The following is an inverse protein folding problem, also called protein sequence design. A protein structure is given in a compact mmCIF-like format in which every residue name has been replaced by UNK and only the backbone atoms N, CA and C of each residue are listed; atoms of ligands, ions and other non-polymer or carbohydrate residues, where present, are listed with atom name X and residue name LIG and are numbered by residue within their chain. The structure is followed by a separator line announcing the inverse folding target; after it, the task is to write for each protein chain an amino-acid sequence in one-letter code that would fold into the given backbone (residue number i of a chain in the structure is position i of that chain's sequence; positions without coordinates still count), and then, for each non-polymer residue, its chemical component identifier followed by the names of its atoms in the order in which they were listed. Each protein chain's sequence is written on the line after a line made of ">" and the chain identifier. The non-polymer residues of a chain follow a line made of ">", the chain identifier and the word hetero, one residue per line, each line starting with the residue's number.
data_IF_622016218564
#
_entry.id   IF_622016218564
#
_cell.length_a   1.000
_cell.length_b   1.000
_cell.length_c   1.000
_cell.angle_alpha   90.00
_cell.angle_beta   90.00
_cell.angle_gamma   90.00
#
_symmetry.space_group_name_H-M   'P 1'
#
loop_
_entity.id
_entity.type
_entity.pdbx_description
1 polymer ?
#
# COMPACT_ATOMS: atom_id res chain seq x y z
N UNK A 1 2.99 -16.70 12.08
CA UNK A 1 2.68 -17.47 10.81
C UNK A 1 2.84 -18.86 10.75
N UNK A 2 2.37 -20.01 10.36
CA UNK A 2 1.78 -21.14 10.48
C UNK A 2 3.75 -21.48 9.33
N UNK A 3 4.24 -22.87 9.54
CA UNK A 3 5.20 -22.98 8.43
C UNK A 3 4.78 -23.48 7.25
N UNK A 4 5.03 -23.38 6.08
CA UNK A 4 4.85 -23.66 4.80
C UNK A 4 4.66 -25.43 4.50
N UNK A 5 4.16 -25.81 5.63
CA UNK A 5 3.65 -27.48 5.41
C UNK A 5 2.42 -27.91 5.72
N UNK A 6 1.86 -27.29 6.17
CA UNK A 6 0.44 -27.32 6.63
C UNK A 6 -0.77 -26.37 6.73
N UNK A 7 -0.43 -25.07 5.46
CA UNK A 7 -1.65 -24.26 5.17
C UNK A 7 -2.45 -25.52 4.53
N UNK A 8 -4.14 -25.26 5.00
CA UNK A 8 -5.16 -26.02 4.07
C UNK A 8 -4.91 -25.10 2.83
N UNK A 9 -5.55 -25.65 1.62
CA UNK A 9 -5.81 -24.92 0.76
C UNK A 9 -6.48 -23.67 0.83
N UNK A 10 -6.34 -22.93 -0.19
CA UNK A 10 -7.03 -21.23 -0.38
C UNK A 10 -8.14 -21.43 -0.71
N UNK A 11 -9.40 -21.47 0.72
CA UNK A 11 -10.81 -21.66 0.17
C UNK A 11 -11.51 -21.08 -0.98
N UNK A 12 -12.07 -22.08 -2.10
CA UNK A 12 -12.92 -21.11 -2.88
C UNK A 12 -14.32 -20.53 -2.27
N UNK A 13 -14.21 -19.73 -1.17
CA UNK A 13 -16.22 -19.79 -0.80
C UNK A 13 -16.11 -18.78 -0.01
N UNK A 14 -17.47 -18.49 0.55
CA UNK A 14 -17.96 -16.98 1.37
C UNK A 14 -17.59 -17.36 2.73
N UNK A 15 -16.70 -18.23 3.26
CA UNK A 15 -15.86 -17.73 4.75
C UNK A 15 -15.33 -16.42 4.73
N UNK A 16 -15.55 -16.28 6.44
CA UNK A 16 -14.76 -14.90 6.63
C UNK A 16 -13.75 -15.38 7.53
N UNK A 17 -12.88 -15.72 7.54
CA UNK A 17 -12.07 -15.50 8.37
C UNK A 17 -11.14 -14.96 9.15
N UNK A 18 -11.56 -13.54 8.54
CA UNK A 18 -11.08 -12.17 9.24
C UNK A 18 -11.99 -12.43 10.54
N UNK A 19 -13.14 -12.03 10.54
CA UNK A 19 -14.08 -11.87 11.16
C UNK A 19 -14.38 -13.27 12.63
N UNK A 20 -14.06 -14.34 11.84
CA UNK A 20 -14.16 -15.43 12.63
C UNK A 20 -12.55 -15.83 13.57
N UNK A 21 -11.62 -14.70 13.44
CA UNK A 21 -10.24 -14.71 14.26
C UNK A 21 -10.61 -13.85 15.55
N UNK A 22 -11.60 -12.69 14.67
CA UNK A 22 -11.55 -11.70 16.14
C UNK A 22 -10.84 -10.73 16.36
N UNK A 23 -10.20 -10.82 15.27
CA UNK A 23 -8.70 -9.74 15.91
C UNK A 23 -8.98 -8.21 15.06
N UNK A 24 -8.19 -7.25 15.43
CA UNK A 24 -8.84 -6.05 14.58
C UNK A 24 -8.30 -5.74 13.63
N UNK A 25 -8.57 -5.28 12.63
CA UNK A 25 -8.02 -5.48 10.98
C UNK A 25 -6.80 -5.12 10.66
N UNK A 26 -6.15 -3.97 11.68
CA UNK A 26 -5.06 -3.60 12.19
C UNK A 26 -4.66 -3.34 13.46
N UNK A 27 -3.10 -3.61 13.79
CA UNK A 27 -2.82 -3.46 15.03
C UNK A 27 -0.99 -3.75 14.98
N UNK A 28 -0.76 -3.11 16.05
CA UNK A 28 0.52 -3.16 16.33
C UNK A 28 1.45 -4.53 16.67
N UNK A 29 2.45 -5.15 16.16
CA UNK A 29 2.83 -6.36 16.73
C UNK A 29 4.51 -6.21 17.89
N UNK A 30 4.33 -7.06 18.50
CA UNK A 30 5.87 -6.21 19.42
C UNK A 30 7.07 -6.86 18.76
N UNK A 31 7.26 -7.67 17.64
CA UNK A 31 8.30 -8.06 16.92
C UNK A 31 8.27 -9.61 15.55
N UNK A 32 8.73 -8.37 14.42
CA UNK A 32 8.33 -9.40 13.58
C UNK A 32 9.35 -10.92 13.59
N UNK A 33 10.41 -10.77 14.39
CA UNK A 33 11.35 -11.86 15.12
C UNK A 33 10.42 -12.69 15.67
N UNK A 34 10.28 -12.29 16.41
CA UNK A 34 8.84 -13.48 17.02
C UNK A 34 7.85 -14.29 16.52
N UNK A 35 7.99 -13.72 15.01
CA UNK A 35 6.72 -14.74 14.25
C UNK A 35 7.86 -15.72 13.36
N UNK A 36 9.23 -15.76 13.94
CA UNK A 36 10.09 -16.30 12.44
C UNK A 36 10.54 -15.41 11.37
N UNK A 37 10.03 -13.98 11.61
CA UNK A 37 10.52 -13.47 10.07
C UNK A 37 11.81 -12.55 9.86
N UNK A 38 12.40 -12.82 9.36
CA UNK A 38 14.02 -12.16 9.44
C UNK A 38 13.72 -10.86 8.51
N UNK A 39 14.45 -9.85 9.20
CA UNK A 39 14.11 -8.26 8.97
C UNK A 39 15.63 -8.60 7.97
N UNK A 40 15.55 -7.79 6.73
CA UNK A 40 16.69 -7.64 6.20
C UNK A 40 17.39 -6.34 6.57
N UNK A 41 19.07 -6.18 6.01
CA UNK A 41 19.61 -4.57 6.41
C UNK A 41 18.98 -4.13 5.39
N UNK A 42 18.39 -2.55 6.56
CA UNK A 42 17.87 -1.68 5.76
C UNK A 42 19.15 -0.77 4.76
N UNK A 43 19.16 -0.07 3.77
CA UNK A 43 20.27 -0.33 2.44
C UNK A 43 19.90 1.25 2.11
N UNK A 44 18.57 1.51 2.02
CA UNK A 44 18.33 3.02 1.20
C UNK A 44 17.35 3.56 2.10
N UNK A 45 17.89 4.57 2.82
CA UNK A 45 16.88 5.63 3.18
C UNK A 45 15.30 4.69 3.96
N UNK A 46 14.40 5.03 4.00
CA UNK A 46 13.10 4.24 4.23
C UNK A 46 12.57 3.23 3.18
N UNK A 47 12.84 2.24 4.00
CA UNK A 47 12.53 0.84 3.50
C UNK A 47 11.38 -0.09 4.09
N UNK A 48 10.36 -0.49 3.68
CA UNK A 48 9.49 -1.36 3.89
C UNK A 48 9.85 -2.70 3.30
N UNK A 49 9.56 -3.83 4.27
CA UNK A 49 9.24 -5.06 3.64
C UNK A 49 7.44 -5.47 4.42
N UNK A 50 6.75 -6.09 4.01
CA UNK A 50 5.70 -7.08 3.44
C UNK A 50 5.65 -8.35 3.75
N UNK A 51 5.12 -9.55 4.20
CA UNK A 51 5.25 -10.71 4.22
C UNK A 51 3.25 -10.69 4.08
N UNK A 52 2.67 -11.11 2.92
CA UNK A 52 1.19 -11.18 2.90
C UNK A 52 0.77 -13.05 2.49
N UNK A 53 -0.18 -13.00 3.12
CA UNK A 53 -0.37 -14.41 3.01
C UNK A 53 -2.13 -14.34 2.97
N UNK A 54 -2.54 -15.11 1.93
CA UNK A 54 -4.11 -15.30 1.43
C UNK A 54 -4.54 -16.16 2.87
N UNK A 55 -5.89 -15.96 2.94
CA UNK A 55 -6.64 -16.42 3.90
C UNK A 55 -7.57 -17.50 3.19
N UNK A 56 -8.24 -16.57 2.63
CA UNK A 56 -9.04 -17.34 0.76
C UNK A 56 -8.84 -16.35 -0.28
N UNK A 57 -9.80 -16.59 -1.07
CA UNK A 57 -9.55 -16.05 -2.57
C UNK A 57 -9.15 -14.84 -2.16
N UNK A 58 -9.98 -14.09 -1.61
CA UNK A 58 -10.21 -12.77 -1.58
C UNK A 58 -9.58 -11.63 -0.57
N UNK A 59 -9.76 -12.49 1.24
CA UNK A 59 -9.08 -12.06 1.95
C UNK A 59 -7.78 -12.36 2.24
N UNK A 60 -7.17 -11.61 2.91
CA UNK A 60 -5.34 -11.77 3.01
C UNK A 60 -4.86 -11.32 4.28
N UNK A 61 -3.98 -11.40 5.20
CA UNK A 61 -3.40 -10.75 5.86
C UNK A 61 -1.81 -10.57 5.52
N UNK A 62 -1.28 -9.41 6.44
CA UNK A 62 0.21 -8.99 5.74
C UNK A 62 0.69 -8.70 7.45
N UNK A 63 1.88 -8.76 7.36
CA UNK A 63 2.91 -8.28 8.30
C UNK A 63 3.61 -6.98 7.76
N UNK A 64 3.93 -5.78 8.01
CA UNK A 64 4.88 -4.75 7.63
C UNK A 64 5.50 -4.07 8.58
N UNK A 65 6.70 -4.42 8.04
CA UNK A 65 7.65 -3.56 8.79
C UNK A 65 8.52 -2.39 8.43
N UNK A 66 8.60 -1.22 9.11
CA UNK A 66 9.61 -0.42 8.66
C UNK A 66 10.73 -0.92 9.17
N UNK A 67 11.97 -0.91 8.31
CA UNK A 67 12.84 -1.27 8.53
C UNK A 67 13.89 -0.54 9.34
N UNK A 68 13.86 1.13 9.11
CA UNK A 68 14.50 1.79 9.84
C UNK A 68 14.42 2.03 11.27
N UNK A 69 12.93 1.68 11.77
CA UNK A 69 12.69 1.33 13.24
C UNK A 69 12.13 0.39 14.00
N UNK A 70 12.20 -0.83 13.01
CA UNK A 70 11.88 -1.92 12.96
C UNK A 70 9.88 -2.40 13.69
N UNK A 71 9.57 -1.40 14.29
CA UNK A 71 8.35 -1.51 13.69
C UNK A 71 7.55 -2.10 12.96
N UNK A 72 6.63 -2.90 13.36
CA UNK A 72 6.06 -4.08 12.86
C UNK A 72 4.19 -3.85 13.26
N UNK A 73 3.43 -4.12 11.38
CA UNK A 73 2.41 -4.04 12.15
C UNK A 73 1.47 -5.62 11.37
N UNK A 74 0.34 -5.56 11.85
CA UNK A 74 -0.65 -6.60 11.45
C UNK A 74 -1.53 -5.73 10.71
N UNK A 75 -1.51 -6.27 9.44
CA UNK A 75 -2.87 -5.70 8.25
C UNK A 75 -3.60 -6.77 8.05
N UNK A 76 -5.18 -6.31 7.59
CA UNK A 76 -5.84 -6.96 7.10
C UNK A 76 -6.71 -6.52 5.65
N UNK A 77 -6.80 -7.30 4.44
CA UNK A 77 -7.34 -6.59 3.71
C UNK A 77 -8.71 -7.97 3.16
N UNK A 78 -9.52 -7.09 2.12
CA UNK A 78 -10.46 -8.06 1.34
C UNK A 78 -10.91 -7.20 0.24
N UNK A 79 -12.17 -7.87 -0.55
CA UNK A 79 -12.15 -7.09 -1.38
C UNK A 79 -13.94 -7.24 -1.30
N UNK A 80 -14.28 -6.06 -2.06
CA UNK A 80 -15.56 -5.91 -2.10
C UNK A 80 -16.88 -6.68 -2.93
N UNK A 81 -17.79 -7.06 -2.64
CA UNK A 81 -19.02 -8.15 -3.26
C UNK A 81 -18.89 -7.73 -4.83
N UNK A 82 -18.49 -6.81 -5.23
CA UNK A 82 -17.85 -6.94 -6.93
C UNK A 82 -16.75 -8.23 -7.43
N UNK A 83 -16.46 -8.04 -6.78
CA UNK A 83 -14.76 -9.42 -6.73
C UNK A 83 -15.11 -10.64 -6.03
N UNK A 84 -16.25 -10.67 -5.61
CA UNK A 84 -17.10 -11.65 -5.13
C UNK A 84 -15.95 -11.80 -3.51
N UNK A 85 -15.71 -11.06 -3.17
CA UNK A 85 -15.11 -10.55 -1.37
C UNK A 85 -16.41 -9.80 -0.36
N UNK A 86 -16.26 -10.15 0.93
CA UNK A 86 -16.56 -10.03 1.97
C UNK A 86 -16.77 -8.18 2.34
N UNK A 87 -16.29 -7.83 2.20
CA UNK A 87 -15.83 -6.52 2.15
C UNK A 87 -15.84 -6.09 4.17
N UNK A 88 -14.90 -7.27 4.56
CA UNK A 88 -14.89 -7.26 6.02
C UNK A 88 -13.43 -6.58 6.20
N UNK A 89 -12.65 -5.79 5.25
CA UNK A 89 -11.86 -5.18 5.59
C UNK A 89 -11.34 -3.98 4.55
N UNK A 90 -11.12 -3.36 4.86
CA UNK A 90 -10.18 -2.40 3.27
C UNK A 90 -9.67 -3.04 2.09
N UNK A 91 -9.88 -2.72 1.03
CA UNK A 91 -9.25 -3.18 -0.33
C UNK A 91 -8.06 -2.75 -0.37
N UNK A 92 -6.88 -3.40 -1.43
CA UNK A 92 -5.80 -3.05 -1.22
C UNK A 92 -5.43 -1.90 -1.92
N UNK A 93 -6.40 -1.25 -2.72
CA UNK A 93 -6.49 -0.02 -3.59
C UNK A 93 -6.42 1.35 -1.90
N UNK A 94 -7.15 0.93 -1.15
CA UNK A 94 -7.39 1.86 0.12
C UNK A 94 -6.58 2.03 0.50
N UNK A 95 -5.53 1.27 0.62
CA UNK A 95 -4.55 1.22 2.15
C UNK A 95 -3.49 2.33 0.77
N UNK A 96 -3.10 1.81 -0.48
CA UNK A 96 -2.59 2.42 -1.29
C UNK A 96 -3.00 4.34 -0.98
N UNK A 97 -4.21 4.39 -1.44
CA UNK A 97 -5.06 5.56 -1.84
C UNK A 97 -4.23 6.44 -0.24
N UNK A 98 -4.74 6.00 1.22
CA UNK A 98 -3.98 6.33 2.20
C UNK A 98 -3.04 6.57 2.28
N UNK A 99 -1.84 5.83 1.76
CA UNK A 99 -0.85 5.96 1.84
C UNK A 99 -0.25 7.04 1.69
N UNK A 100 -0.67 7.42 0.07
CA UNK A 100 -0.35 8.36 -1.11
C UNK A 100 -0.70 9.90 -0.16
N UNK A 101 -2.27 9.87 0.43
CA UNK A 101 -2.71 11.24 1.33
C UNK A 101 -1.63 11.52 2.05
N UNK A 102 -1.26 10.18 2.97
CA UNK A 102 -0.74 10.54 4.44
C UNK A 102 0.88 11.66 3.98
N UNK A 103 1.34 10.62 3.33
CA UNK A 103 2.56 11.09 2.48
C UNK A 103 2.48 12.49 1.99
N UNK A 104 1.95 12.78 1.32
CA UNK A 104 1.35 14.12 0.84
C UNK A 104 1.25 15.28 1.88
N UNK A 105 0.26 14.74 2.52
CA UNK A 105 0.58 15.77 4.22
C UNK A 105 1.61 15.55 5.28
N UNK A 106 2.26 14.94 5.07
CA UNK A 106 3.34 15.10 5.77
C UNK A 106 4.46 16.19 4.65
N UNK A 107 4.65 15.60 3.76
CA UNK A 107 5.39 16.70 3.14
C UNK A 107 4.96 18.00 3.31
N UNK A 108 4.09 18.09 3.03
CA UNK A 108 3.09 20.06 3.35
C UNK A 108 3.41 20.52 4.62
N UNK A 109 3.01 19.57 5.23
CA UNK A 109 3.47 19.99 7.26
C UNK A 109 5.03 20.54 7.31
N UNK A 110 6.23 19.29 7.11
CA UNK A 110 7.32 19.71 6.81
C UNK A 110 7.75 20.66 6.02
N UNK A 111 7.39 21.26 4.71
CA UNK A 111 7.63 22.48 3.71
C UNK A 111 7.16 23.68 4.63
N UNK A 112 6.10 23.50 5.33
CA UNK A 112 5.05 24.55 6.14
C UNK A 112 6.58 25.19 7.36
N UNK A 113 6.78 23.89 7.99
CA UNK A 113 7.41 24.44 9.48
C UNK A 113 8.78 24.93 9.06
N UNK A 114 9.19 24.26 7.59
CA UNK A 114 10.68 24.52 7.04
C UNK A 114 10.31 26.14 6.35
N UNK A 115 9.30 26.46 6.21
CA UNK A 115 9.10 28.30 6.03
C UNK A 115 8.27 29.20 6.54
N UNK A 116 7.77 28.72 8.17
CA UNK A 116 7.66 29.58 9.33
C UNK A 116 5.87 29.56 8.29
N UNK A 117 5.49 28.51 7.58
CA UNK A 117 3.99 29.56 7.34
C UNK A 117 2.92 28.16 8.74
N UNK A 118 2.34 28.87 9.03
CA UNK A 118 1.16 28.16 9.56
C UNK A 118 0.08 27.46 9.29
N UNK A 119 0.06 26.19 9.37
CA UNK A 119 -1.13 25.44 8.75
C UNK A 119 -2.15 25.55 10.23
N UNK A 120 -3.48 25.48 9.95
CA UNK A 120 -4.44 25.19 10.64
C UNK A 120 -5.70 24.32 10.02
N UNK A 121 -6.29 22.86 10.58
CA UNK A 121 -7.29 22.64 10.22
C UNK A 121 -6.97 21.99 8.45
N UNK A 122 -5.92 21.59 8.78
CA UNK A 122 -5.75 20.77 7.39
C UNK A 122 -6.11 19.49 7.41
N UNK A 123 -6.94 19.03 6.05
CA UNK A 123 -7.55 18.41 5.34
C UNK A 123 -7.39 18.63 3.85
N UNK A 124 -7.22 17.08 3.68
CA UNK A 124 -7.04 16.89 2.59
C UNK A 124 -7.70 15.29 2.00
N UNK A 125 -8.27 15.82 0.67
CA UNK A 125 -9.25 14.57 0.12
C UNK A 125 -8.58 14.61 -1.28
N UNK A 126 -8.67 13.07 -1.22
CA UNK A 126 -8.25 12.27 -2.45
C UNK A 126 -8.87 11.44 -2.97
N UNK A 127 -8.84 11.48 -4.17
CA UNK A 127 -9.78 10.38 -5.54
C UNK A 127 -8.87 9.73 -6.01
N UNK A 128 -8.52 8.69 -6.36
CA UNK A 128 -7.85 7.88 -7.02
C UNK A 128 -8.46 6.90 -8.07
N UNK A 129 -8.98 6.91 -8.85
CA UNK A 129 -9.61 6.38 -10.38
C UNK A 129 -8.84 5.35 -11.04
N UNK A 130 -9.25 4.18 -10.93
CA UNK A 130 -8.51 2.79 -11.41
C UNK A 130 -9.45 2.56 -12.61
N UNK A 131 -8.74 1.84 -13.27
CA UNK A 131 -9.29 1.06 -14.52
C UNK A 131 -8.99 -0.55 -14.36
N UNK A 132 -9.75 -1.01 -15.21
CA UNK A 132 -9.50 -2.47 -15.28
C UNK A 132 -9.91 -2.86 -16.78
N UNK A 133 -9.24 -3.34 -18.63
CA UNK A 133 -9.39 -3.18 -19.03
C UNK A 133 -9.25 -5.29 -19.98
N UNK A 134 -9.31 -5.77 -20.61
CA UNK A 134 -9.32 -7.19 -20.94
C UNK A 134 -10.25 -8.11 -20.77
N UNK A 135 -9.73 -9.37 -20.61
CA UNK A 135 -10.94 -10.46 -20.25
C UNK A 135 -10.19 -11.22 -19.34
N UNK A 136 -10.63 -11.19 -18.38
CA UNK A 136 -9.73 -12.41 -17.27
C UNK A 136 -9.86 -13.85 -17.64
N UNK A 137 -10.73 -14.39 -18.76
CA UNK A 137 -11.16 -15.47 -19.26
C UNK A 137 -9.84 -15.88 -20.13
N UNK A 138 -9.11 -15.16 -20.99
CA UNK A 138 -8.28 -14.56 -22.25
C UNK A 138 -7.07 -14.70 -21.21
N UNK A 139 -6.98 -13.99 -20.13
CA UNK A 139 -5.59 -13.82 -19.30
C UNK A 139 -4.86 -12.42 -20.03
N UNK A 140 -5.56 -11.77 -20.34
CA UNK A 140 -5.29 -10.15 -20.77
C UNK A 140 -6.23 -9.11 -20.22
N UNK A 141 -5.94 -9.22 -19.05
CA UNK A 141 -6.51 -8.03 -17.93
C UNK A 141 -5.20 -7.32 -17.40
N UNK A 142 -5.81 -5.65 -17.61
CA UNK A 142 -4.50 -5.25 -17.76
C UNK A 142 -5.22 -3.80 -17.14
N UNK A 143 -4.69 -3.59 -15.65
CA UNK A 143 -4.90 -2.67 -14.64
C UNK A 143 -4.35 -1.23 -15.14
N UNK A 144 -4.73 -0.40 -15.25
CA UNK A 144 -4.38 1.19 -15.15
C UNK A 144 -4.90 2.71 -13.91
N UNK A 145 -4.67 3.21 -14.13
CA UNK A 145 -5.33 4.40 -13.42
C UNK A 145 -5.47 5.84 -14.34
N UNK A 146 -6.29 6.37 -13.64
CA UNK A 146 -6.72 7.79 -14.64
C UNK A 146 -5.49 9.24 -13.55
N UNK A 147 -5.63 10.12 -13.71
CA UNK A 147 -5.43 11.15 -12.99
C UNK A 147 -5.96 11.23 -11.62
N UNK A 148 -4.92 11.48 -10.72
CA UNK A 148 -5.38 11.96 -9.14
C UNK A 148 -6.17 12.83 -9.17
N UNK A 149 -7.19 13.20 -8.41
CA UNK A 149 -7.69 14.55 -7.93
C UNK A 149 -7.34 14.33 -6.27
N UNK A 150 -6.54 15.94 -6.28
CA UNK A 150 -6.27 15.98 -4.64
C UNK A 150 -6.74 17.53 -4.35
N UNK A 151 -8.00 17.72 -2.93
CA UNK A 151 -8.52 19.04 -2.44
C UNK A 151 -7.64 19.29 -1.19
N UNK A 152 -7.37 20.23 -1.13
CA UNK A 152 -6.24 20.61 0.10
C UNK A 152 -7.21 21.74 0.50
N UNK A 153 -7.40 21.51 1.84
CA UNK A 153 -8.10 22.66 2.67
C UNK A 153 -7.33 23.30 3.90
N UNK A 154 -7.22 24.12 4.26
CA UNK A 154 -6.47 24.77 5.23
C UNK A 154 -6.58 25.94 5.51
N UNK A 155 -6.43 26.25 6.91
CA UNK A 155 -6.30 27.91 7.60
C UNK A 155 -5.30 28.29 7.54
N UNK A 156 -4.45 29.05 6.87
CA UNK A 156 -3.44 29.74 6.45
C UNK A 156 -3.29 31.30 7.03
N UNK A 157 -2.08 31.92 7.13
CA UNK A 157 -1.73 33.17 6.70
C UNK A 157 -0.93 33.19 5.38
N UNK A 158 -0.35 32.64 5.02
CA UNK A 158 0.05 32.52 3.64
C UNK A 158 -0.77 33.08 2.58
N UNK A 159 -0.33 33.36 1.34
CA UNK A 159 -0.90 33.97 0.18
C UNK A 159 -1.12 32.86 -0.46
N UNK A 160 -2.19 32.78 -1.85
CA UNK A 160 -2.41 31.62 -2.58
C UNK A 160 -1.10 31.17 -3.23
N UNK A 161 -0.28 32.29 -3.58
CA UNK A 161 0.67 32.42 -4.26
C UNK A 161 1.79 30.76 -3.87
N UNK A 162 2.14 31.44 -2.60
CA UNK A 162 3.06 30.46 -1.48
C UNK A 162 2.65 29.45 -1.20
N UNK A 163 0.70 29.40 -0.94
CA UNK A 163 0.53 27.88 -0.66
C UNK A 163 0.65 27.07 -1.55
N UNK A 164 0.13 27.85 -2.75
CA UNK A 164 0.18 26.90 -4.18
C UNK A 164 1.51 26.10 -4.62
N UNK A 165 2.48 27.11 -4.32
CA UNK A 165 3.96 26.73 -4.46
C UNK A 165 4.31 25.70 -3.35
N UNK A 166 3.89 25.90 -2.36
CA UNK A 166 4.28 24.78 -1.15
C UNK A 166 3.73 23.61 -1.31
N UNK A 167 2.10 23.60 -1.78
CA UNK A 167 1.28 22.08 -1.97
C UNK A 167 2.39 21.58 -3.31
N UNK A 168 2.50 22.33 -4.10
CA UNK A 168 3.09 21.74 -5.60
C UNK A 168 4.59 21.24 -5.66
N UNK A 169 5.74 21.59 -4.74
CA UNK A 169 6.56 21.17 -4.10
C UNK A 169 6.18 19.79 -3.04
N UNK A 170 5.53 19.87 -2.21
CA UNK A 170 5.20 18.55 -1.38
C UNK A 170 4.98 17.57 -2.30
N UNK A 171 3.94 17.62 -3.27
CA UNK A 171 3.79 16.55 -4.07
C UNK A 171 4.91 15.83 -4.74
N UNK A 172 5.44 16.84 -4.87
CA UNK A 172 6.93 15.95 -5.86
C UNK A 172 7.78 15.89 -4.72
N UNK A 173 7.89 15.96 -3.73
CA UNK A 173 8.89 15.66 -2.47
C UNK A 173 8.29 14.23 -2.34
N UNK A 174 7.11 13.91 -1.94
CA UNK A 174 6.68 12.63 -1.03
C UNK A 174 7.50 11.24 -2.30
N UNK A 175 7.46 10.46 -1.77
CA UNK A 175 8.34 9.18 -2.45
C UNK A 175 7.29 8.64 -3.03
N UNK A 176 6.36 8.33 -2.41
CA UNK A 176 4.87 7.61 -3.05
C UNK A 176 4.22 8.37 -4.10
N UNK A 177 4.44 9.66 -4.72
CA UNK A 177 4.28 10.25 -5.79
C UNK A 177 5.47 9.88 -6.65
N UNK A 178 7.00 9.64 -6.11
CA UNK A 178 7.95 9.72 -6.51
C UNK A 178 8.08 8.19 -7.55
N UNK A 179 7.29 6.80 -7.04
CA UNK A 179 7.21 5.81 -7.02
C UNK A 179 6.14 5.79 -8.21
N UNK A 180 4.95 6.71 -8.81
CA UNK A 180 4.06 6.77 -9.45
C UNK A 180 4.55 7.46 -11.13
N UNK A 181 5.67 7.81 -11.10
CA UNK A 181 6.48 8.86 -12.37
C UNK A 181 7.12 8.45 -13.42
N UNK A 182 8.58 7.36 -12.79
CA UNK A 182 9.14 6.94 -13.70
C UNK A 182 8.98 5.60 -13.54
N UNK A 183 9.26 5.09 -15.06
CA UNK A 183 9.32 3.60 -15.17
C UNK A 183 9.92 3.12 -14.32
N UNK A 184 9.72 2.22 -13.51
CA UNK A 184 10.61 1.20 -12.38
C UNK A 184 10.48 -0.36 -13.09
N UNK A 185 11.36 -0.82 -12.98
CA UNK A 185 11.81 -2.40 -13.40
C UNK A 185 11.25 -3.00 -11.84
N UNK A 186 10.28 -3.78 -12.22
CA UNK A 186 9.87 -5.06 -10.85
C UNK A 186 10.48 -6.07 -11.07
N UNK A 187 11.61 -6.52 -9.65
CA UNK A 187 12.27 -7.55 -9.66
C UNK A 187 11.58 -8.76 -9.71
N UNK A 188 10.92 -10.03 -9.65
CA UNK A 188 10.13 -10.97 -9.34
C UNK A 188 11.43 -12.09 -9.06
N UNK A 189 11.03 -12.98 -7.76
CA UNK A 189 11.58 -14.42 -7.84
C UNK A 189 10.50 -14.60 -7.06
N UNK A 190 10.39 -15.96 -8.00
CA UNK A 190 9.08 -17.24 -7.77
C UNK A 190 10.04 -18.56 -7.23
N UNK A 191 8.93 -18.71 -5.98
CA UNK A 191 9.83 -20.22 -5.38
C UNK A 191 8.31 -20.88 -5.28
N UNK A 192 8.34 -21.89 -5.74
CA UNK A 192 7.39 -23.24 -5.55
C UNK A 192 7.89 -24.51 -5.56
N UNK A 193 6.81 -25.08 -4.41
CA UNK A 193 7.11 -26.25 -3.70
C UNK A 193 8.88 -26.78 -3.43
N UNK A 194 9.24 -25.28 -2.54
CA UNK A 194 10.29 -25.10 -2.25
C UNK A 194 11.47 -25.01 -3.17
N UNK A 195 11.30 -25.03 -4.78
CA UNK A 195 12.38 -24.84 -5.72
C UNK A 195 12.34 -23.46 -6.30
N UNK A 196 13.33 -22.72 -7.12
CA UNK A 196 13.33 -21.79 -7.22
C UNK A 196 12.77 -21.47 -8.65
N UNK A 197 11.60 -20.91 -8.88
CA UNK A 197 11.53 -21.36 -10.76
C UNK A 197 11.97 -19.48 -11.42
N UNK A 198 12.29 -19.73 -12.43
CA UNK A 198 12.88 -18.48 -13.25
C UNK A 198 11.54 -17.73 -13.68
N UNK A 199 11.17 -16.56 -13.22
CA UNK A 199 10.17 -15.88 -14.28
C UNK A 199 10.84 -15.11 -14.97
N UNK A 200 10.48 -14.62 -15.95
CA UNK A 200 10.93 -13.43 -16.60
C UNK A 200 11.00 -11.71 -16.48
N UNK A 201 11.53 -11.30 -16.97
CA UNK A 201 11.63 -9.42 -16.65
C UNK A 201 10.13 -9.39 -16.88
N UNK A 202 9.17 -8.96 -15.46
CA UNK A 202 8.34 -8.06 -15.80
C UNK A 202 7.97 -6.75 -16.28
N UNK A 203 8.48 -6.20 -17.37
CA UNK A 203 8.63 -5.25 -18.04
C UNK A 203 7.24 -4.75 -17.70
N UNK A 204 6.87 -3.71 -16.95
CA UNK A 204 6.12 -2.08 -17.00
C UNK A 204 5.87 -1.84 -17.94
N UNK A 205 4.20 -2.67 -19.12
CA UNK A 205 4.48 -2.11 -20.64
C UNK A 205 3.92 -0.88 -20.17
N UNK A 206 4.30 -0.18 -20.41
CA UNK A 206 4.64 1.36 -20.30
C UNK A 206 4.33 1.67 -21.95
N UNK A 207 3.12 1.64 -22.09
CA UNK A 207 3.05 2.98 -23.34
C UNK A 207 2.00 4.19 -23.29
#
# INVERSE_FOLDING_TARGET
>A
MATHGDAPPIGRGRENPLLRSGLPIFFRIESANGLGLALPENRHGQSVRVWARSLTTMQKEAIVVSLGSGAAWRLASDEGPYLDGLDAAPCPLAFMTTGMVSSYMHEILALAEGRDITMRNLVLVQDNFYTMVGSALRGTMTGGALPVALDVRVDTDADDDALRGLVTEAVRASPVDGLLRPRHTSLFTLTANGDECRVGRVASLGR
#
